data_IF_789235100239
#
_entry.id   IF_789235100239
#
_cell.length_a   1.000
_cell.length_b   1.000
_cell.length_c   1.000
_cell.angle_alpha   90.00
_cell.angle_beta   90.00
_cell.angle_gamma   90.00
#
_symmetry.space_group_name_H-M   'P 1'
#
loop_
_entity.id
_entity.type
_entity.pdbx_description
1 polymer ?
#
# COMPACT_ATOMS: atom_id res chain seq x y z
N UNK A 1 -26.17 54.61 37.64
CA UNK A 1 -25.96 54.43 36.19
C UNK A 1 -24.69 52.78 36.29
N UNK A 2 -25.63 51.58 36.12
CA UNK A 2 -24.90 50.08 36.53
C UNK A 2 -24.36 49.48 35.33
N UNK A 3 -22.83 49.57 35.39
CA UNK A 3 -22.11 48.97 34.27
C UNK A 3 -22.44 47.26 34.53
N UNK A 4 -22.93 47.05 33.35
CA UNK A 4 -23.04 45.16 33.18
C UNK A 4 -21.39 45.26 32.26
N UNK A 5 -20.64 44.07 33.08
CA UNK A 5 -19.24 43.87 32.54
C UNK A 5 -19.79 42.53 32.24
N UNK A 6 -19.73 42.40 30.46
CA UNK A 6 -19.88 40.77 29.59
C UNK A 6 -18.46 39.93 30.13
N UNK A 7 -18.68 38.79 30.70
CA UNK A 7 -18.03 38.17 30.46
C UNK A 7 -17.50 37.06 29.52
N UNK A 8 -16.71 37.27 27.67
CA UNK A 8 -16.63 36.52 26.90
C UNK A 8 -15.56 35.52 27.89
N UNK A 9 -16.39 34.57 28.08
CA UNK A 9 -15.57 32.86 27.59
C UNK A 9 -15.27 32.50 26.75
N UNK A 10 -14.24 32.79 26.13
CA UNK A 10 -13.40 32.14 24.71
C UNK A 10 -13.44 30.22 25.47
N UNK A 11 -14.16 29.69 25.02
CA UNK A 11 -14.16 28.06 25.27
C UNK A 11 -13.05 28.03 23.79
N UNK A 12 -11.96 27.76 24.30
CA UNK A 12 -10.40 26.93 23.80
C UNK A 12 -10.84 25.70 23.38
N UNK A 13 -11.62 25.08 21.97
CA UNK A 13 -11.54 23.80 21.83
C UNK A 13 -10.19 23.19 21.46
N UNK A 14 -9.65 22.16 22.27
CA UNK A 14 -8.75 21.53 22.48
C UNK A 14 -8.80 20.60 21.24
N UNK A 15 -8.98 20.54 19.87
CA UNK A 15 -8.69 19.65 19.29
C UNK A 15 -7.50 17.95 19.52
N UNK A 16 -8.30 17.51 20.50
CA UNK A 16 -7.41 16.33 20.51
C UNK A 16 -6.65 15.64 19.43
N UNK A 17 -5.60 16.16 19.12
CA UNK A 17 -5.21 15.20 17.89
C UNK A 17 -5.07 13.66 18.34
N UNK A 18 -5.96 12.47 18.21
CA UNK A 18 -5.60 11.23 18.50
C UNK A 18 -4.38 10.57 18.24
N UNK A 19 -3.41 10.34 18.91
CA UNK A 19 -1.95 9.81 19.12
C UNK A 19 -2.28 8.77 18.02
N UNK A 20 -1.49 8.15 17.11
CA UNK A 20 -1.89 7.31 16.08
C UNK A 20 -1.07 6.02 16.85
N UNK A 21 -1.84 4.95 17.15
CA UNK A 21 -1.20 3.72 18.16
C UNK A 21 -1.31 2.97 17.04
N UNK A 22 0.18 1.83 17.67
CA UNK A 22 0.03 0.56 17.15
C UNK A 22 -0.86 -0.58 17.27
N UNK A 23 -1.82 -0.78 16.52
CA UNK A 23 -2.67 -2.00 16.67
C UNK A 23 -1.81 -2.94 17.09
N UNK A 24 -2.55 -3.86 17.04
CA UNK A 24 -2.17 -5.79 17.14
C UNK A 24 -3.54 -6.85 17.55
N UNK A 25 -4.90 -6.13 17.12
CA UNK A 25 -5.51 -7.37 16.93
C UNK A 25 -5.99 -7.63 15.66
N UNK A 26 -5.52 -7.64 14.73
CA UNK A 26 -5.58 -8.41 13.14
C UNK A 26 -3.48 -9.39 13.24
N UNK A 27 -3.81 -9.97 11.88
CA UNK A 27 -2.70 -10.60 12.10
C UNK A 27 -1.46 -10.09 11.94
N UNK A 28 -1.70 -8.92 11.26
CA UNK A 28 0.06 -8.41 11.84
C UNK A 28 -0.40 -6.88 12.11
N UNK A 29 0.76 -6.17 12.93
CA UNK A 29 0.48 -4.86 13.12
C UNK A 29 0.44 -3.90 12.58
N UNK A 30 -0.31 -2.90 12.95
CA UNK A 30 -0.21 -1.79 11.99
C UNK A 30 -1.13 0.56 12.41
N UNK A 31 -0.46 0.63 11.76
CA UNK A 31 -1.59 2.21 12.16
C UNK A 31 -2.66 1.94 11.55
N UNK A 32 -3.63 2.92 12.42
CA UNK A 32 -4.80 3.29 11.33
C UNK A 32 -5.52 4.76 11.21
N UNK A 33 -5.47 5.09 10.36
CA UNK A 33 -6.17 6.33 10.36
C UNK A 33 -7.64 6.46 9.51
N UNK A 34 -8.73 5.96 10.05
CA UNK A 34 -9.98 5.81 9.83
C UNK A 34 -11.11 7.06 10.20
N UNK A 35 -11.95 6.75 9.71
CA UNK A 35 -12.82 7.71 10.03
C UNK A 35 -13.38 7.29 11.73
N UNK A 36 -14.60 8.19 12.27
CA UNK A 36 -14.80 7.75 13.33
C UNK A 36 -15.99 6.87 13.27
N UNK A 37 -16.97 7.34 12.22
CA UNK A 37 -18.29 6.79 11.78
C UNK A 37 -18.11 5.21 11.03
N UNK A 38 -19.60 4.22 11.24
CA UNK A 38 -19.35 3.32 10.80
C UNK A 38 -19.54 2.92 9.42
N UNK A 39 -19.51 4.06 8.75
CA UNK A 39 -19.79 4.15 7.35
C UNK A 39 -18.57 3.19 6.55
N UNK A 40 -19.28 2.39 5.28
CA UNK A 40 -18.66 1.81 4.15
C UNK A 40 -17.83 2.29 3.54
N UNK A 41 -16.51 2.61 3.79
CA UNK A 41 -15.60 3.37 2.95
C UNK A 41 -14.36 2.65 1.96
N UNK A 42 -14.20 3.41 1.07
CA UNK A 42 -12.53 2.24 0.43
C UNK A 42 -11.52 2.81 1.58
N UNK A 43 -10.65 1.32 1.38
CA UNK A 43 -9.47 1.14 2.55
C UNK A 43 -8.38 0.78 1.42
N UNK A 44 -7.53 2.16 1.70
CA UNK A 44 -6.04 1.36 1.81
C UNK A 44 -5.48 1.21 2.19
N UNK A 45 -4.39 0.06 1.95
CA UNK A 45 -3.38 -0.57 3.01
C UNK A 45 -2.14 -0.24 2.48
N UNK A 46 -1.61 0.03 3.55
CA UNK A 46 -0.12 0.69 2.75
C UNK A 46 1.04 -0.56 3.36
N UNK A 47 2.09 -0.84 2.41
CA UNK A 47 3.40 -1.91 3.15
C UNK A 47 4.38 -1.23 2.27
N UNK A 48 5.09 -0.73 3.51
CA UNK A 48 5.96 -0.44 3.53
C UNK A 48 7.72 -1.14 3.27
N UNK A 49 8.68 -0.71 2.42
CA UNK A 49 10.05 -0.99 2.21
C UNK A 49 10.70 -2.23 3.10
N UNK A 50 11.80 -2.31 2.60
CA UNK A 50 12.94 -3.26 3.52
C UNK A 50 13.63 -2.44 4.37
N UNK A 51 13.43 -2.90 5.64
CA UNK A 51 14.35 -2.24 6.82
C UNK A 51 13.71 -0.90 7.62
N UNK A 52 12.53 -0.82 6.96
CA UNK A 52 11.53 0.32 7.25
C UNK A 52 10.43 -0.42 8.22
N UNK A 53 8.99 0.55 8.66
CA UNK A 53 8.43 0.28 8.97
C UNK A 53 6.49 0.72 8.51
N UNK A 54 5.43 0.55 9.77
CA UNK A 54 4.11 0.91 9.55
C UNK A 54 4.09 2.65 9.45
N UNK A 55 4.77 3.46 10.08
CA UNK A 55 5.10 4.97 9.98
C UNK A 55 5.49 5.56 8.56
N UNK A 56 5.94 4.83 8.03
CA UNK A 56 6.81 5.33 6.75
C UNK A 56 5.89 5.65 5.84
N UNK A 57 4.63 4.89 5.39
CA UNK A 57 3.87 5.25 4.14
C UNK A 57 2.56 6.60 4.41
N UNK A 58 1.87 5.84 6.18
CA UNK A 58 0.92 6.58 6.42
C UNK A 58 0.36 7.78 6.92
N UNK A 59 1.56 8.59 6.33
CA UNK A 59 1.67 10.16 6.01
C UNK A 59 1.27 10.65 4.75
N UNK A 60 1.23 9.31 3.57
CA UNK A 60 0.82 9.77 2.12
C UNK A 60 -0.91 9.95 2.28
N UNK A 61 -1.60 9.79 3.36
CA UNK A 61 -2.78 10.27 3.10
C UNK A 61 -3.27 11.50 3.37
N UNK A 62 -2.22 12.11 3.62
CA UNK A 62 -2.51 13.46 3.31
C UNK A 62 -2.77 14.09 2.17
N UNK A 63 -1.92 13.45 0.91
CA UNK A 63 -2.19 14.11 -0.41
C UNK A 63 -3.36 12.93 -1.12
N UNK A 64 -4.31 12.22 -0.61
CA UNK A 64 -4.80 10.68 -1.39
C UNK A 64 -6.06 11.23 -0.69
N UNK A 65 -7.24 10.26 -1.30
CA UNK A 65 -8.77 11.11 -1.44
C UNK A 65 -9.07 11.13 0.04
N UNK A 66 -9.41 12.02 0.51
CA UNK A 66 -9.88 12.26 2.26
C UNK A 66 -10.81 11.26 2.55
N UNK A 67 -11.90 10.63 1.95
CA UNK A 67 -13.22 9.94 2.28
C UNK A 67 -12.58 8.68 2.44
N UNK A 68 -11.24 8.10 2.21
CA UNK A 68 -11.03 6.73 2.77
C UNK A 68 -10.51 6.67 3.94
N UNK A 69 -10.42 5.17 4.34
CA UNK A 69 -9.61 4.80 5.46
C UNK A 69 -8.50 4.13 4.83
N UNK A 70 -7.21 4.63 6.12
CA UNK A 70 -5.97 4.17 5.61
C UNK A 70 -5.38 3.48 6.48
N UNK A 71 -4.70 2.40 6.75
CA UNK A 71 -4.06 1.36 7.15
C UNK A 71 -2.54 1.31 6.67
N UNK A 72 -1.51 1.31 7.95
CA UNK A 72 -0.05 1.12 7.26
C UNK A 72 0.22 -0.31 8.24
N UNK A 73 0.85 -1.17 7.72
CA UNK A 73 1.23 -2.23 7.78
C UNK A 73 2.37 -2.65 8.21
N UNK A 74 2.76 -3.22 9.45
CA UNK A 74 4.35 -3.40 9.53
C UNK A 74 4.28 -5.22 9.14
N UNK A 75 5.82 -5.38 8.52
CA UNK A 75 5.89 -6.44 7.62
C UNK A 75 6.23 -7.77 9.29
N UNK A 76 6.15 -8.58 8.76
CA UNK A 76 6.30 -9.45 10.07
C UNK A 76 7.43 -9.73 10.36
N UNK A 77 8.42 -9.70 9.75
CA UNK A 77 10.06 -10.37 9.98
C UNK A 77 10.88 -9.57 10.59
N UNK A 78 10.87 -9.17 12.05
CA UNK A 78 12.00 -8.19 12.42
C UNK A 78 13.56 -8.26 11.94
N UNK A 79 14.58 -7.06 11.73
CA UNK A 79 15.64 -6.73 11.08
C UNK A 79 16.08 -6.35 12.53
N UNK A 80 15.68 -5.73 13.61
CA UNK A 80 16.54 -4.91 14.48
C UNK A 80 15.36 -4.00 15.28
N UNK A 81 15.78 -3.15 15.82
CA UNK A 81 14.63 -2.19 16.64
C UNK A 81 13.85 -0.83 15.75
N UNK A 82 12.24 -1.25 15.27
CA UNK A 82 11.85 -0.50 14.83
C UNK A 82 12.02 -0.87 12.98
N UNK A 83 12.29 -1.97 13.03
CA UNK A 83 12.86 -2.30 11.44
C UNK A 83 12.37 -3.31 11.18
N UNK A 84 12.32 -3.88 9.63
CA UNK A 84 10.74 -5.17 9.39
C UNK A 84 11.63 -5.29 7.99
N UNK A 85 10.85 -6.42 7.21
CA UNK A 85 11.40 -6.96 6.12
C UNK A 85 9.83 -8.00 6.11
N UNK A 86 9.63 -8.01 4.59
CA UNK A 86 8.74 -8.71 4.21
C UNK A 86 9.06 -10.23 4.24
N UNK A 87 9.97 -10.08 3.31
CA UNK A 87 10.79 -11.42 3.30
C UNK A 87 12.57 -11.40 2.98
N UNK A 88 13.43 -12.26 3.76
CA UNK A 88 14.43 -12.51 3.26
C UNK A 88 15.31 -12.08 1.64
N UNK A 89 15.98 -11.54 1.16
CA UNK A 89 16.61 -11.10 -0.14
C UNK A 89 17.20 -13.03 -0.05
N UNK A 90 17.62 -13.74 -1.18
CA UNK A 90 17.85 -14.89 -2.01
C UNK A 90 18.70 -14.44 -3.17
N UNK A 91 19.85 -14.76 -2.45
CA UNK A 91 21.35 -14.91 -3.30
C UNK A 91 21.53 -13.59 -3.76
N UNK A 92 22.75 -12.98 -4.58
CA UNK A 92 23.28 -11.75 -4.92
C UNK A 92 22.74 -11.42 -6.51
N UNK A 93 23.04 -10.14 -6.18
CA UNK A 93 22.41 -9.45 -7.47
C UNK A 93 20.88 -8.80 -7.05
N UNK A 94 20.37 -9.31 -8.33
CA UNK A 94 18.51 -8.58 -8.72
C UNK A 94 17.88 -9.38 -7.29
N UNK A 95 17.20 -8.22 -6.71
CA UNK A 95 16.19 -8.19 -5.74
C UNK A 95 15.09 -9.23 -6.03
N UNK A 96 15.86 -10.48 -5.06
CA UNK A 96 14.68 -11.77 -5.57
C UNK A 96 14.01 -12.40 -3.47
N UNK A 97 13.52 -12.84 -3.33
CA UNK A 97 13.03 -13.43 -2.43
C UNK A 97 13.02 -15.13 -2.14
N UNK A 98 13.63 -14.94 -0.80
CA UNK A 98 13.53 -16.67 0.00
C UNK A 98 11.62 -16.67 -0.33
N UNK A 99 11.44 -18.36 -0.78
CA UNK A 99 10.33 -18.78 -1.19
C UNK A 99 9.26 -18.66 -0.02
N UNK A 100 9.93 -19.28 1.38
CA UNK A 100 9.19 -19.64 2.09
C UNK A 100 8.49 -18.77 2.87
N UNK A 101 9.53 -17.54 2.48
CA UNK A 101 9.15 -16.08 3.52
C UNK A 101 8.13 -15.64 3.00
N UNK A 102 7.85 -15.32 1.31
CA UNK A 102 7.69 -14.81 0.40
C UNK A 102 5.87 -15.31 1.11
N UNK A 103 5.94 -16.88 0.90
CA UNK A 103 4.99 -17.51 1.26
C UNK A 103 3.90 -17.28 2.76
N UNK A 104 4.58 -17.04 3.38
CA UNK A 104 4.52 -17.22 4.99
C UNK A 104 4.13 -15.37 5.21
N UNK A 105 4.79 -14.35 4.47
CA UNK A 105 4.12 -13.24 4.47
C UNK A 105 2.82 -12.83 3.70
N UNK A 106 3.00 -13.79 2.42
CA UNK A 106 1.82 -13.40 1.86
C UNK A 106 0.30 -14.15 2.65
N UNK A 107 0.75 -15.36 3.18
CA UNK A 107 -0.73 -15.83 3.86
C UNK A 107 -0.96 -14.75 4.88
N UNK A 108 -0.17 -14.25 5.57
CA UNK A 108 -0.52 -13.37 6.78
C UNK A 108 -1.19 -12.28 6.69
N UNK A 109 -0.33 -11.22 5.39
CA UNK A 109 -1.39 -10.60 4.55
C UNK A 109 -2.48 -10.47 4.04
N UNK A 110 -2.89 -11.81 3.65
CA UNK A 110 -3.70 -11.91 3.12
C UNK A 110 -5.02 -12.23 3.98
N UNK A 111 -4.56 -12.66 5.03
CA UNK A 111 -5.46 -12.95 6.45
C UNK A 111 -5.83 -11.78 6.96
N UNK A 112 -4.63 -10.82 7.09
CA UNK A 112 -4.86 -9.55 7.16
C UNK A 112 -6.09 -8.28 6.50
N UNK A 113 -5.68 -8.74 5.25
CA UNK A 113 -6.81 -7.77 4.07
C UNK A 113 -8.29 -8.16 4.52
N UNK A 114 -8.15 -9.44 4.64
CA UNK A 114 -9.50 -10.12 5.08
C UNK A 114 -10.74 -9.57 6.56
N UNK A 115 -9.43 -9.42 7.42
CA UNK A 115 -9.77 -9.29 8.48
C UNK A 115 -10.28 -7.68 8.63
N UNK A 116 -9.06 -6.65 8.09
CA UNK A 116 -9.26 -5.49 8.45
C UNK A 116 -9.91 -5.01 7.34
N UNK A 117 -10.65 -5.48 6.13
CA UNK A 117 -12.11 -5.73 5.08
C UNK A 117 -13.32 -5.53 6.10
N UNK A 118 -13.18 -6.76 7.20
CA UNK A 118 -14.45 -6.94 7.97
C UNK A 118 -14.53 -6.15 9.06
N UNK A 119 -13.77 -5.50 9.76
CA UNK A 119 -13.94 -4.68 10.18
C UNK A 119 -13.87 -3.30 10.09
N UNK A 120 -13.44 -3.08 9.11
CA UNK A 120 -13.35 -1.18 8.57
C UNK A 120 -14.90 -1.32 7.62
N UNK A 121 -15.40 -2.78 7.39
CA UNK A 121 -16.87 -2.57 6.62
C UNK A 121 -16.66 -2.25 5.37
N UNK A 122 -15.35 -2.39 4.85
CA UNK A 122 -14.92 -2.02 3.14
C UNK A 122 -15.29 -3.44 2.56
N UNK A 123 -16.00 -3.37 1.13
CA UNK A 123 -15.95 -4.30 0.41
C UNK A 123 -14.89 -4.64 -0.56
N UNK A 124 -14.61 -6.23 -0.80
CA UNK A 124 -13.32 -6.33 -1.56
C UNK A 124 -12.78 -5.17 -2.73
N UNK A 125 -13.79 -4.91 -3.12
CA UNK A 125 -13.67 -4.11 -4.33
C UNK A 125 -13.56 -3.33 -4.71
N UNK A 126 -13.15 -2.44 -3.12
CA UNK A 126 -13.36 -1.33 -2.33
C UNK A 126 -11.89 -1.44 -1.62
N UNK A 127 -10.98 -1.93 -1.76
CA UNK A 127 -9.91 -2.66 -1.27
C UNK A 127 -9.05 -2.32 -2.06
N UNK A 128 -7.77 -1.45 -1.98
CA UNK A 128 -6.83 -0.85 -2.24
C UNK A 128 -5.27 -1.18 -1.47
N UNK A 129 -4.37 -1.99 -2.04
CA UNK A 129 -3.28 -2.22 -1.36
C UNK A 129 -1.90 -1.24 -2.29
N UNK A 130 -1.44 -0.49 -1.42
CA UNK A 130 -0.12 0.27 -1.86
C UNK A 130 1.08 0.02 -1.55
N UNK A 131 1.91 -0.46 -2.58
CA UNK A 131 3.22 -0.84 -2.02
C UNK A 131 4.47 -0.19 -2.23
N UNK A 132 5.78 0.05 -1.52
CA UNK A 132 7.07 0.89 -2.03
C UNK A 132 8.07 -0.61 -2.16
N UNK A 133 8.82 -0.49 -2.71
CA UNK A 133 9.85 -1.12 -2.73
C UNK A 133 9.68 -2.75 -3.09
N UNK A 134 10.11 -3.26 -1.46
CA UNK A 134 9.84 -4.88 -1.22
C UNK A 134 8.07 -4.84 -0.82
N UNK A 135 7.62 -3.62 -0.51
CA UNK A 135 6.17 -3.72 -0.05
C UNK A 135 5.69 -3.75 -1.12
N UNK A 136 6.13 -3.03 -2.43
CA UNK A 136 5.29 -2.96 -3.63
C UNK A 136 5.93 -4.83 -4.11
N UNK A 137 6.41 -5.45 -4.40
CA UNK A 137 6.57 -6.71 -4.84
C UNK A 137 5.71 -7.92 -3.71
N UNK A 138 5.43 -7.20 -2.37
CA UNK A 138 4.54 -8.02 -1.72
C UNK A 138 3.14 -7.83 -2.34
N UNK A 139 2.82 -6.53 -2.95
CA UNK A 139 1.37 -6.06 -3.56
C UNK A 139 1.35 -6.77 -4.48
N UNK A 140 2.36 -7.09 -5.61
CA UNK A 140 2.35 -7.80 -6.91
C UNK A 140 1.56 -9.56 -6.27
N UNK A 141 2.60 -10.26 -5.12
CA UNK A 141 2.32 -11.32 -4.48
C UNK A 141 0.69 -11.62 -4.51
N UNK A 142 -0.13 -11.03 -3.73
CA UNK A 142 -0.83 -10.64 -3.15
C UNK A 142 -1.77 -10.36 -4.20
N UNK A 143 -1.97 -9.55 -4.70
CA UNK A 143 -3.16 -8.91 -5.85
C UNK A 143 -3.07 -10.11 -6.96
N UNK A 144 -2.10 -10.47 -7.66
CA UNK A 144 -1.69 -11.20 -8.74
C UNK A 144 -2.22 -12.45 -8.23
N UNK A 145 -2.24 -13.32 -7.18
CA UNK A 145 -2.44 -14.48 -6.88
C UNK A 145 -4.39 -14.38 -6.39
N UNK A 146 -4.49 -13.73 -6.01
CA UNK A 146 -5.52 -13.41 -5.38
C UNK A 146 -6.43 -11.92 -5.78
N UNK A 147 -6.69 -11.75 -7.39
CA UNK A 147 -7.54 -10.45 -7.70
C UNK A 147 -8.93 -10.05 -6.85
N UNK A 148 -9.25 -11.58 -7.07
CA UNK A 148 -10.99 -10.87 -6.37
C UNK A 148 -10.77 -10.35 -4.90
N UNK A 149 -9.30 -10.63 -4.02
CA UNK A 149 -9.69 -10.22 -2.97
C UNK A 149 -9.61 -8.51 -2.62
N UNK A 150 -9.09 -7.87 -3.49
CA UNK A 150 -8.77 -6.77 -3.78
C UNK A 150 -9.25 -5.63 -4.71
N UNK A 151 -9.75 -4.43 -5.13
CA UNK A 151 -10.30 -3.56 -5.88
C UNK A 151 -9.44 -3.26 -6.99
N UNK A 152 -7.80 -3.19 -6.40
CA UNK A 152 -6.64 -2.48 -7.20
C UNK A 152 -5.40 -2.55 -6.55
N UNK A 153 -4.05 -2.73 -6.67
CA UNK A 153 -2.64 -2.86 -6.56
C UNK A 153 -2.38 -1.24 -6.97
N UNK A 154 -1.36 -0.84 -6.15
CA UNK A 154 -0.30 0.08 -6.77
C UNK A 154 0.86 -0.29 -6.32
N UNK A 155 2.23 -0.53 -7.07
CA UNK A 155 2.93 -0.84 -7.24
C UNK A 155 4.16 0.29 -7.10
N UNK A 156 4.80 1.16 -6.22
CA UNK A 156 5.82 2.06 -6.35
C UNK A 156 7.28 1.25 -6.39
N UNK A 157 7.90 1.40 -7.69
CA UNK A 157 9.44 1.47 -7.43
C UNK A 157 9.56 -0.27 -6.97
N UNK A 158 8.93 -0.99 -7.88
CA UNK A 158 8.67 -2.51 -7.29
C UNK A 158 9.24 -3.30 -8.39
N UNK A 159 9.20 -4.51 -8.35
CA UNK A 159 8.86 -5.67 -9.57
C UNK A 159 8.29 -7.15 -9.39
N UNK A 160 7.90 -7.50 -10.54
CA UNK A 160 7.25 -8.96 -10.16
C UNK A 160 8.42 -9.72 -9.99
N UNK A 161 8.08 -10.48 -8.86
CA UNK A 161 9.10 -11.60 -8.47
C UNK A 161 9.78 -13.13 -9.28
N UNK A 162 10.21 -13.73 -9.32
CA UNK A 162 10.59 -14.56 -10.33
C UNK A 162 9.88 -15.43 -9.21
N UNK A 163 9.35 -16.01 -8.41
CA UNK A 163 8.75 -17.29 -8.45
C UNK A 163 7.34 -16.66 -8.68
N UNK A 164 6.80 -15.87 -8.42
CA UNK A 164 5.23 -14.93 -9.14
C UNK A 164 5.22 -15.20 -10.34
N UNK A 165 6.26 -14.14 -11.04
CA UNK A 165 6.51 -14.66 -12.48
C UNK A 165 6.12 -15.98 -13.46
N UNK A 166 6.85 -16.95 -12.47
CA UNK A 166 6.88 -18.36 -13.60
C UNK A 166 5.51 -19.22 -13.05
N UNK A 167 4.91 -18.61 -12.05
CA UNK A 167 3.67 -19.42 -11.66
C UNK A 167 2.19 -18.65 -12.25
N UNK A 168 2.30 -17.30 -12.98
CA UNK A 168 0.92 -16.80 -13.71
C UNK A 168 1.38 -17.41 -15.04
N UNK A 169 0.50 -17.82 -15.34
CA UNK A 169 -0.30 -18.40 -17.25
C UNK A 169 -1.01 -17.30 -17.06
N UNK A 170 -0.41 -17.04 -19.06
CA UNK A 170 -1.18 -16.26 -20.12
C UNK A 170 -2.48 -17.01 -20.21
N UNK A 171 -2.64 -18.22 -20.07
CA UNK A 171 -3.89 -18.79 -20.70
C UNK A 171 -4.97 -18.62 -19.63
N UNK A 172 -4.76 -18.52 -18.36
CA UNK A 172 -5.92 -18.55 -17.58
C UNK A 172 -6.59 -17.19 -17.55
N UNK A 173 -8.04 -16.74 -17.58
CA UNK A 173 -8.69 -15.91 -17.29
C UNK A 173 -8.84 -15.31 -15.75
N UNK A 174 -7.80 -14.22 -16.10
CA UNK A 174 -7.68 -13.21 -14.36
C UNK A 174 -9.03 -12.46 -14.21
N UNK A 175 -9.57 -12.67 -12.87
CA UNK A 175 -9.87 -11.43 -12.93
C UNK A 175 -9.85 -9.82 -13.20
N UNK A 176 -10.77 -8.70 -13.36
CA UNK A 176 -10.33 -7.62 -12.98
C UNK A 176 -9.28 -7.20 -12.08
N UNK A 177 -8.71 -6.64 -12.24
CA UNK A 177 -7.77 -6.09 -11.54
C UNK A 177 -7.41 -4.71 -11.84
N UNK A 178 -7.69 -3.37 -11.22
CA UNK A 178 -7.15 -2.14 -11.28
C UNK A 178 -5.49 -2.33 -11.08
N UNK A 179 -4.67 -1.74 -11.71
CA UNK A 179 -3.30 -1.82 -11.19
C UNK A 179 -2.53 -0.35 -11.76
N UNK A 180 -2.03 -0.03 -10.54
CA UNK A 180 -1.37 1.27 -10.93
C UNK A 180 0.66 1.01 -11.00
N UNK A 181 1.52 1.55 -11.75
CA UNK A 181 2.61 1.29 -11.85
C UNK A 181 3.79 2.50 -11.63
N UNK A 182 4.21 2.85 -10.69
CA UNK A 182 5.42 4.34 -10.31
C UNK A 182 6.44 3.84 -10.16
N UNK A 183 7.55 3.93 -11.57
CA UNK A 183 9.11 3.80 -10.79
C UNK A 183 9.46 5.03 -11.41
N UNK A 184 10.60 5.30 -10.76
CA UNK A 184 11.24 6.34 -10.82
C UNK A 184 12.98 5.88 -12.03
N UNK A 185 13.10 6.31 -13.00
CA UNK A 185 13.95 6.43 -14.19
C UNK A 185 15.61 6.02 -13.85
N UNK A 186 15.91 6.74 -12.45
CA UNK A 186 17.09 7.11 -11.99
C UNK A 186 17.21 6.07 -10.55
N UNK A 187 16.25 4.94 -10.38
CA UNK A 187 16.17 3.84 -9.17
C UNK A 187 17.66 3.37 -9.43
N UNK A 188 18.11 3.14 -8.59
CA UNK A 188 19.74 2.35 -8.57
C UNK A 188 19.66 1.35 -7.17
N UNK A 189 18.41 1.37 -6.96
CA UNK A 189 18.09 -0.30 -5.65
C UNK A 189 16.72 -0.79 -6.83
N UNK A 190 15.71 -0.97 -6.80
CA UNK A 190 15.37 -1.28 -8.10
C UNK A 190 14.74 -1.07 -9.59
N UNK A 191 16.20 -1.25 -10.05
CA UNK A 191 16.22 -1.09 -11.99
C UNK A 191 14.77 -0.73 -11.91
N UNK A 192 14.94 0.61 -12.52
CA UNK A 192 13.38 1.25 -13.80
C UNK A 192 13.14 -0.18 -14.78
N UNK A 193 13.95 -0.77 -15.31
CA UNK A 193 13.42 -2.31 -15.70
C UNK A 193 12.68 -3.12 -14.94
N UNK A 194 12.60 -2.95 -13.70
CA UNK A 194 11.47 -4.04 -12.93
C UNK A 194 10.14 -3.41 -12.66
N UNK A 195 9.98 -2.10 -13.30
CA UNK A 195 8.96 -1.38 -13.24
C UNK A 195 8.43 -1.92 -15.08
N UNK A 196 9.15 -1.69 -16.23
CA UNK A 196 8.69 -1.80 -17.42
C UNK A 196 8.35 -3.07 -17.48
N UNK A 197 9.41 -4.17 -17.22
CA UNK A 197 9.34 -5.56 -16.57
C UNK A 197 7.79 -5.86 -16.71
N UNK A 198 7.61 -5.74 -15.60
CA UNK A 198 6.12 -5.60 -15.13
C UNK A 198 5.05 -5.41 -15.35
N UNK A 199 5.38 -4.07 -16.19
CA UNK A 199 3.96 -3.42 -16.85
C UNK A 199 3.67 -4.79 -18.70
N UNK A 200 5.06 -4.79 -18.86
CA UNK A 200 5.13 -5.72 -19.88
C UNK A 200 4.29 -7.41 -19.77
N UNK A 201 4.52 -7.71 -18.74
CA UNK A 201 3.99 -9.09 -18.35
C UNK A 201 2.76 -9.11 -17.56
N UNK A 202 1.96 -7.71 -17.46
CA UNK A 202 1.17 -7.67 -16.74
C UNK A 202 -0.36 -7.69 -17.76
N UNK A 203 0.29 -6.63 -19.26
CA UNK A 203 -0.10 -6.53 -20.38
C UNK A 203 -0.38 -7.99 -21.45
N UNK A 204 0.57 -8.43 -21.10
CA UNK A 204 0.75 -10.00 -21.75
C UNK A 204 -0.08 -10.77 -21.17
N UNK A 205 -0.54 -11.04 -19.67
CA UNK A 205 -1.38 -11.34 -18.90
C UNK A 205 -2.98 -11.11 -19.30
N UNK A 206 -3.21 -10.04 -20.00
CA UNK A 206 -4.65 -9.38 -20.13
C UNK A 206 -4.99 -8.08 -19.08
N UNK A 207 -4.37 -8.35 -18.22
CA UNK A 207 -4.25 -6.49 -17.89
C UNK A 207 -4.23 -5.25 -18.37
N UNK A 208 -4.63 -4.51 -17.83
CA UNK A 208 -4.13 -3.04 -18.25
C UNK A 208 -3.70 -1.98 -17.16
N UNK A 209 -2.02 -2.41 -16.87
CA UNK A 209 -1.82 -1.36 -15.86
C UNK A 209 -1.88 0.12 -16.66
N UNK A 210 -1.88 1.14 -15.51
CA UNK A 210 -1.45 2.73 -15.73
C UNK A 210 0.11 2.34 -15.27
N UNK A 211 0.69 2.46 -16.28
CA UNK A 211 2.41 2.88 -16.00
C UNK A 211 2.37 3.91 -15.97
N UNK A 212 3.58 4.58 -14.73
CA UNK A 212 4.09 6.23 -14.97
C UNK A 212 5.15 5.81 -14.67
N UNK A 213 5.96 6.67 -15.51
CA UNK A 213 7.72 6.57 -15.53
C UNK A 213 7.78 7.88 -15.35
N UNK A 214 8.79 8.50 -13.75
CA UNK A 214 9.42 8.96 -13.39
C UNK A 214 10.28 9.87 -13.64
N UNK A 215 10.84 11.22 -14.10
CA UNK A 215 12.44 10.99 -15.21
C UNK A 215 13.27 11.13 -13.83
N UNK A 216 14.63 10.92 -13.78
CA UNK A 216 15.43 11.39 -12.78
C UNK A 216 15.30 11.35 -11.32
N UNK A 217 13.73 10.73 -10.85
CA UNK A 217 13.43 10.28 -9.89
C UNK A 217 14.01 8.94 -8.98
N UNK A 218 15.37 8.36 -8.43
CA UNK A 218 15.65 7.50 -7.49
C UNK A 218 14.62 6.96 -6.80
N UNK A 219 15.17 5.42 -6.12
CA UNK A 219 14.38 5.01 -4.95
C UNK A 219 13.59 5.83 -3.86
N UNK A 220 12.72 6.30 -4.51
CA UNK A 220 11.87 7.04 -3.70
C UNK A 220 10.23 7.60 -4.08
N UNK A 221 9.03 7.82 -3.18
CA UNK A 221 7.86 8.24 -3.86
C UNK A 221 7.82 9.59 -4.58
N UNK A 222 7.72 10.27 -5.44
CA UNK A 222 8.24 11.28 -5.70
C UNK A 222 6.63 12.30 -5.45
N UNK A 223 6.31 13.57 -5.89
CA UNK A 223 5.58 14.42 -5.45
C UNK A 223 4.29 14.60 -6.72
N UNK A 224 5.12 13.89 -8.10
CA UNK A 224 4.27 13.74 -9.07
C UNK A 224 3.35 12.51 -8.95
N UNK A 225 4.44 11.69 -8.81
CA UNK A 225 3.43 10.17 -8.65
C UNK A 225 2.55 9.84 -7.31
N UNK A 226 2.65 10.81 -6.28
CA UNK A 226 1.38 11.11 -5.32
C UNK A 226 0.53 11.81 -5.74
N UNK A 227 0.57 12.41 -6.61
CA UNK A 227 -0.55 13.11 -7.63
C UNK A 227 -1.52 12.16 -8.63
N UNK A 228 -0.25 11.55 -9.70
CA UNK A 228 -0.65 10.33 -10.43
C UNK A 228 -1.57 8.88 -9.77
N UNK A 229 -1.22 9.00 -8.40
CA UNK A 229 -2.05 8.05 -7.26
C UNK A 229 -3.00 8.41 -6.77
N UNK A 230 -3.21 9.59 -6.53
CA UNK A 230 -4.36 10.28 -6.22
C UNK A 230 -5.88 10.09 -7.08
N UNK A 231 -5.24 10.56 -8.57
CA UNK A 231 -6.31 10.33 -9.65
C UNK A 231 -6.50 8.86 -9.91
N UNK A 232 -5.66 8.53 -9.86
CA UNK A 232 -5.78 6.71 -9.85
C UNK A 232 -7.20 6.32 -8.99
N UNK A 233 -6.84 6.60 -7.84
CA UNK A 233 -7.66 6.13 -6.54
C UNK A 233 -9.26 6.72 -6.60
N UNK A 234 -9.32 8.21 -7.50
CA UNK A 234 -10.26 9.01 -7.68
C UNK A 234 -11.11 8.57 -9.01
N UNK A 235 -10.72 7.60 -9.84
CA UNK A 235 -11.04 7.22 -10.87
C UNK A 235 -11.58 6.28 -10.30
N UNK A 236 -11.29 5.49 -9.70
CA UNK A 236 -11.62 3.74 -8.61
C UNK A 236 -12.92 4.35 -8.21
N UNK A 237 -13.16 5.29 -7.41
CA UNK A 237 -14.25 5.92 -6.78
C UNK A 237 -14.63 7.11 -7.02
N UNK A 238 -15.18 7.12 -7.85
CA UNK A 238 -15.75 8.91 -8.47
C UNK A 238 -16.92 9.53 -7.39
#
# INVERSE_FOLDING_TARGET
MLKVFALLTLLASTAVQAQISLQNDLPLNYLAQVHPDAEPRPLVIFLHGYGSNEADLIGMKFQLPKQYNYLSVQAPMALGEGRFQWFRKKGEGAYNGETDDLKASSQKLRAFIAAAAQKYHAQPDKVYLIGFSQGAMMTYEVGLRQPAAVGGIAALSGRVLPVLKNELKSEQQHPPLDIFIGHGTADDRVPYSGGTEADALLQKLSYKPQFHAYPGVGHSISAAELRDLNDWLQQLNP
#
